data_IF_077632972255
#
_entry.id   IF_077632972255
#
_cell.length_a   1.000
_cell.length_b   1.000
_cell.length_c   1.000
_cell.angle_alpha   90.00
_cell.angle_beta   90.00
_cell.angle_gamma   90.00
#
_symmetry.space_group_name_H-M   'P 1'
#
loop_
_entity.id
_entity.type
_entity.pdbx_description
1 polymer ?
#
# COMPACT_ATOMS: atom_id res chain seq x y z
N UNK A 1 18.22 -78.42 -10.72
CA UNK A 1 17.87 -77.43 -12.11
C UNK A 1 17.16 -76.47 -10.94
N UNK A 2 18.13 -75.09 -11.11
CA UNK A 2 17.72 -73.92 -10.12
C UNK A 2 17.18 -72.83 -11.01
N UNK A 3 15.91 -73.00 -10.93
CA UNK A 3 15.07 -71.85 -10.96
C UNK A 3 15.48 -70.77 -10.13
N UNK A 4 16.31 -70.06 -10.09
CA UNK A 4 16.76 -68.57 -9.83
C UNK A 4 15.86 -67.61 -10.15
N UNK A 5 14.64 -67.61 -9.56
CA UNK A 5 13.87 -66.33 -9.43
C UNK A 5 14.53 -65.23 -9.45
N UNK A 6 14.86 -64.52 -10.52
CA UNK A 6 16.10 -63.22 -10.37
C UNK A 6 14.27 -62.48 -9.94
N UNK A 7 14.60 -62.56 -8.85
CA UNK A 7 14.20 -60.96 -8.16
C UNK A 7 14.24 -60.17 -8.36
N UNK A 8 14.06 -59.79 -9.57
CA UNK A 8 14.74 -58.02 -9.24
C UNK A 8 14.05 -57.61 -8.78
N UNK A 9 14.90 -57.16 -7.83
CA UNK A 9 14.74 -56.18 -7.22
C UNK A 9 14.53 -54.82 -7.52
N UNK A 10 13.85 -54.39 -8.17
CA UNK A 10 13.24 -52.79 -8.77
C UNK A 10 13.18 -52.07 -7.56
N UNK A 11 14.59 -51.61 -7.44
CA UNK A 11 14.81 -50.58 -6.15
C UNK A 11 14.10 -49.61 -6.99
N UNK A 12 13.22 -49.60 -6.98
CA UNK A 12 11.83 -47.79 -7.35
C UNK A 12 12.78 -46.58 -6.65
N UNK A 13 13.69 -46.37 -6.96
CA UNK A 13 14.34 -44.73 -6.62
C UNK A 13 13.14 -43.83 -6.48
N UNK A 14 12.29 -43.95 -5.68
CA UNK A 14 11.38 -42.88 -5.44
C UNK A 14 12.51 -41.80 -5.10
N UNK A 15 12.98 -41.21 -6.32
CA UNK A 15 13.69 -40.06 -6.05
C UNK A 15 12.23 -38.79 -6.07
N UNK A 16 12.20 -39.27 -4.56
CA UNK A 16 11.35 -37.79 -3.61
C UNK A 16 12.15 -36.54 -4.12
N UNK A 17 11.38 -35.71 -5.72
CA UNK A 17 11.86 -34.47 -5.50
C UNK A 17 11.02 -33.96 -4.74
N UNK A 18 11.33 -33.66 -3.48
CA UNK A 18 10.91 -32.99 -2.51
C UNK A 18 10.61 -31.30 -3.80
N UNK A 19 9.45 -31.11 -4.07
CA UNK A 19 9.50 -29.55 -4.43
C UNK A 19 10.24 -29.03 -4.04
N UNK A 20 11.13 -28.21 -4.55
CA UNK A 20 12.22 -27.07 -3.77
C UNK A 20 11.20 -26.44 -3.24
N UNK A 21 10.97 -25.84 -2.49
CA UNK A 21 9.96 -24.82 -2.21
C UNK A 21 10.72 -23.52 -2.69
N UNK A 22 10.00 -22.70 -3.13
CA UNK A 22 10.58 -21.79 -4.09
C UNK A 22 11.33 -20.76 -2.85
N UNK A 23 11.20 -21.01 -1.32
CA UNK A 23 11.87 -20.09 -0.19
C UNK A 23 13.27 -20.36 -0.21
N UNK A 24 14.31 -21.14 -1.45
CA UNK A 24 15.09 -21.29 -0.82
C UNK A 24 16.10 -20.24 -2.59
N UNK A 25 15.33 -19.76 -3.27
CA UNK A 25 15.65 -19.14 -4.32
C UNK A 25 16.15 -17.58 -4.12
N UNK A 26 15.86 -16.94 -3.23
CA UNK A 26 15.81 -15.46 -2.66
C UNK A 26 16.01 -14.86 -1.59
N UNK A 27 16.73 -14.42 -0.41
CA UNK A 27 17.23 -13.91 0.37
C UNK A 27 17.18 -12.44 0.50
N UNK A 28 16.63 -11.58 1.72
CA UNK A 28 17.24 -10.71 1.57
C UNK A 28 18.40 -10.34 2.32
N UNK A 29 19.10 -9.53 2.11
CA UNK A 29 20.76 -9.75 3.18
C UNK A 29 20.60 -7.97 3.83
N UNK A 30 20.92 -7.56 5.01
CA UNK A 30 21.04 -6.44 5.29
C UNK A 30 22.45 -5.68 4.63
N UNK A 31 22.98 -4.99 4.02
CA UNK A 31 24.16 -4.10 3.91
C UNK A 31 24.24 -3.52 4.62
N UNK A 32 25.86 -2.78 4.63
CA UNK A 32 26.16 -1.67 5.75
C UNK A 32 25.87 -0.49 4.52
N UNK A 33 25.48 -0.27 3.70
CA UNK A 33 25.23 0.74 3.08
C UNK A 33 24.10 1.63 3.49
N UNK A 34 24.42 2.48 4.21
CA UNK A 34 23.45 3.65 4.83
C UNK A 34 23.49 5.12 4.43
N UNK A 35 22.19 4.95 3.68
CA UNK A 35 21.83 6.51 3.00
C UNK A 35 21.51 7.32 3.83
N UNK A 36 22.34 8.96 4.12
CA UNK A 36 22.08 9.64 5.10
C UNK A 36 21.19 10.78 4.29
N UNK A 37 20.19 11.73 4.60
CA UNK A 37 19.67 12.59 4.28
C UNK A 37 19.77 13.97 5.38
N UNK A 38 20.46 14.86 4.78
CA UNK A 38 20.32 15.95 6.07
C UNK A 38 18.81 16.53 6.11
N UNK A 39 17.96 16.06 7.38
CA UNK A 39 16.58 16.69 8.14
C UNK A 39 16.72 18.26 8.26
N UNK A 40 15.98 19.19 7.65
CA UNK A 40 15.70 20.27 8.14
C UNK A 40 15.39 20.35 9.56
N UNK A 41 15.59 20.91 10.90
CA UNK A 41 15.07 21.18 12.11
C UNK A 41 13.93 20.93 12.67
N UNK A 42 12.54 21.47 11.53
CA UNK A 42 11.07 21.75 11.49
C UNK A 42 10.41 20.12 10.99
N UNK A 43 11.38 19.07 10.61
CA UNK A 43 11.00 18.25 10.14
C UNK A 43 10.62 16.83 11.21
N UNK A 44 9.32 16.66 11.67
CA UNK A 44 8.84 15.73 12.47
C UNK A 44 9.14 14.12 11.73
N UNK A 45 9.99 13.68 12.60
CA UNK A 45 9.57 11.71 12.12
C UNK A 45 8.97 11.28 13.23
N UNK A 46 8.21 10.26 12.97
CA UNK A 46 8.46 9.29 11.22
C UNK A 46 7.20 10.15 10.45
N UNK A 47 8.05 9.81 9.47
CA UNK A 47 7.63 9.92 7.78
C UNK A 47 6.73 9.01 7.47
N UNK A 48 5.30 9.40 7.62
CA UNK A 48 4.29 8.31 6.78
C UNK A 48 4.72 8.12 5.40
N UNK A 49 4.81 9.27 5.15
CA UNK A 49 4.86 9.13 2.60
C UNK A 49 6.16 9.48 2.47
N UNK A 50 6.88 8.47 2.13
CA UNK A 50 7.84 8.45 1.86
C UNK A 50 7.64 7.69 -0.09
N UNK A 51 8.29 8.71 -0.61
CA UNK A 51 8.00 8.46 -2.64
C UNK A 51 9.71 8.37 -3.09
N UNK A 52 9.76 7.36 -4.21
CA UNK A 52 10.61 7.40 -5.07
C UNK A 52 10.58 7.62 -6.39
N UNK A 53 11.23 8.43 -6.58
CA UNK A 53 10.53 9.01 -8.09
C UNK A 53 11.93 9.20 -8.90
N UNK A 54 11.94 9.03 -10.44
CA UNK A 54 12.82 8.88 -11.19
C UNK A 54 12.32 9.98 -12.43
N UNK A 55 13.90 11.54 -12.66
CA UNK A 55 13.66 12.30 -13.32
C UNK A 55 14.69 12.54 -14.19
N UNK A 56 14.66 12.60 -15.70
CA UNK A 56 15.75 13.30 -16.15
C UNK A 56 16.84 12.05 -16.18
N UNK A 57 16.43 10.93 -15.64
CA UNK A 57 17.64 9.49 -15.56
C UNK A 57 18.19 9.82 -13.90
N UNK A 58 17.72 10.59 -13.24
CA UNK A 58 18.35 10.92 -11.50
C UNK A 58 17.53 10.57 -10.85
N UNK A 59 17.59 9.32 -9.56
CA UNK A 59 16.64 9.34 -8.66
C UNK A 59 16.43 9.90 -7.50
N UNK A 60 15.24 10.57 -7.33
CA UNK A 60 15.03 11.15 -5.67
C UNK A 60 14.14 11.03 -4.67
N UNK A 61 14.54 10.88 -3.84
CA UNK A 61 13.59 10.95 -2.92
C UNK A 61 12.98 11.74 -1.77
N UNK A 62 11.72 11.87 -1.77
CA UNK A 62 10.61 12.93 -1.51
C UNK A 62 9.40 12.67 -0.14
N UNK A 63 9.47 13.70 0.85
CA UNK A 63 9.18 13.34 2.09
C UNK A 63 7.94 14.25 2.36
N UNK A 64 6.88 14.06 3.07
CA UNK A 64 6.20 15.41 3.37
C UNK A 64 6.21 15.90 4.95
N UNK A 65 6.49 17.40 4.68
CA UNK A 65 6.39 18.27 6.07
C UNK A 65 5.45 18.56 6.36
N UNK A 66 4.68 17.97 7.21
CA UNK A 66 2.60 18.09 7.33
C UNK A 66 2.88 19.76 8.13
N UNK A 67 3.63 19.43 9.43
CA UNK A 67 3.19 20.66 10.36
C UNK A 67 3.44 21.86 8.91
N UNK A 68 4.16 21.99 7.71
CA UNK A 68 4.40 23.15 6.62
C UNK A 68 4.02 23.53 5.98
N UNK A 69 2.93 21.92 5.44
CA UNK A 69 2.06 22.13 4.21
C UNK A 69 3.76 21.46 2.97
N UNK A 70 4.92 21.01 3.53
CA UNK A 70 5.53 20.85 2.75
C UNK A 70 5.92 19.60 1.92
N UNK A 71 6.49 19.64 0.85
CA UNK A 71 7.38 18.40 0.30
C UNK A 71 8.99 18.48 -0.03
N UNK A 72 9.48 17.82 0.49
CA UNK A 72 11.08 18.06 0.65
C UNK A 72 11.09 16.74 -0.47
N UNK A 73 12.17 17.10 -1.49
CA UNK A 73 12.62 16.15 -2.61
C UNK A 73 14.38 16.30 -2.30
N UNK A 74 14.65 15.21 -1.93
CA UNK A 74 16.34 15.20 -1.94
C UNK A 74 16.74 14.17 -3.16
N UNK A 75 18.24 14.26 -3.42
CA UNK A 75 18.49 13.91 -4.55
C UNK A 75 19.23 12.47 -4.28
N UNK A 76 19.09 11.47 -4.34
CA UNK A 76 19.66 9.96 -4.09
C UNK A 76 21.19 9.68 -4.18
N UNK A 77 21.56 10.53 -5.26
CA UNK A 77 23.33 10.79 -5.44
C UNK A 77 24.22 11.74 -4.95
N UNK A 78 23.16 12.85 -4.48
CA UNK A 78 24.34 13.77 -3.65
C UNK A 78 23.55 13.76 -2.51
N UNK A 79 22.88 12.81 -1.77
CA UNK A 79 22.37 12.83 -0.61
C UNK A 79 21.64 13.92 0.21
N UNK A 80 21.61 15.31 -0.80
CA UNK A 80 21.14 16.50 -0.29
C UNK A 80 19.23 17.24 -1.02
N UNK A 81 19.07 18.10 -0.23
CA UNK A 81 17.91 18.29 -0.48
C UNK A 81 17.97 19.42 -1.78
N UNK A 82 17.36 19.18 -2.64
CA UNK A 82 17.60 19.76 -4.37
C UNK A 82 16.43 20.92 -4.51
N UNK A 83 14.89 20.28 -3.17
CA UNK A 83 13.97 20.94 -3.58
C UNK A 83 12.92 21.04 -2.29
N UNK A 84 12.55 22.37 -1.82
CA UNK A 84 11.52 22.73 -1.28
C UNK A 84 10.39 22.88 -1.50
N UNK A 85 8.97 22.01 -1.94
CA UNK A 85 7.72 22.80 -2.19
C UNK A 85 6.80 23.12 -1.09
N UNK A 86 6.70 24.20 -1.04
CA UNK A 86 5.53 24.84 -0.38
C UNK A 86 4.31 24.95 -0.74
N UNK A 87 3.51 24.68 -0.21
CA UNK A 87 2.13 24.34 -0.27
C UNK A 87 0.78 26.06 -0.11
N UNK A 88 0.49 26.44 -0.72
CA UNK A 88 -0.08 27.18 -0.28
C UNK A 88 -1.69 27.03 0.32
N UNK A 89 -2.00 27.14 1.77
CA UNK A 89 -2.94 26.38 2.00
C UNK A 89 -4.87 27.52 1.98
N UNK A 90 -4.16 29.16 1.22
CA UNK A 90 -5.38 29.90 1.73
C UNK A 90 -4.97 30.42 0.00
N UNK A 91 -6.09 31.26 -0.32
CA UNK A 91 -5.98 32.41 -1.99
C UNK A 91 -6.68 31.49 -3.09
N UNK A 92 -6.38 31.92 -4.22
CA UNK A 92 -6.65 31.34 -5.62
C UNK A 92 -5.62 29.95 -6.06
N UNK A 93 -4.43 30.22 -5.39
CA UNK A 93 -3.50 29.37 -5.44
C UNK A 93 -3.27 27.85 -4.86
N UNK A 94 -4.31 27.92 -4.09
CA UNK A 94 -4.28 27.14 -2.84
C UNK A 94 -4.42 25.19 -3.06
N UNK A 95 -3.96 24.85 -2.25
CA UNK A 95 -4.26 23.06 -2.29
C UNK A 95 -5.23 23.60 -0.82
N UNK A 96 -6.59 23.31 -1.29
CA UNK A 96 -7.64 23.35 -0.35
C UNK A 96 -8.08 22.27 0.66
N UNK A 97 -8.28 22.53 1.67
CA UNK A 97 -8.35 21.86 2.51
C UNK A 97 -6.93 20.67 3.07
N UNK A 98 -5.84 20.94 3.23
CA UNK A 98 -4.44 20.35 3.47
C UNK A 98 -4.01 19.65 2.20
N UNK A 99 -3.36 18.81 2.70
CA UNK A 99 -3.02 17.54 1.99
C UNK A 99 -2.40 16.30 2.93
N UNK A 100 -2.93 15.31 3.05
CA UNK A 100 -2.24 14.09 3.74
C UNK A 100 -1.54 12.71 3.13
N UNK A 101 -1.21 13.56 2.02
CA UNK A 101 -0.06 12.58 0.70
C UNK A 101 0.27 13.21 -0.79
N UNK A 102 0.28 12.92 -1.81
CA UNK A 102 1.09 13.25 -2.75
C UNK A 102 1.47 12.19 -3.36
N UNK A 103 1.32 12.52 -4.81
CA UNK A 103 2.04 11.62 -6.09
C UNK A 103 3.17 12.49 -6.83
N UNK A 104 4.26 11.80 -7.13
CA UNK A 104 5.40 12.68 -7.85
C UNK A 104 5.40 12.01 -9.14
N UNK A 105 4.64 12.45 -10.27
CA UNK A 105 4.67 12.10 -11.45
C UNK A 105 6.50 12.24 -11.87
N UNK A 106 6.41 13.70 -11.98
CA UNK A 106 8.01 14.78 -12.20
C UNK A 106 8.03 15.81 -11.71
N UNK A 107 8.95 16.72 -12.11
CA UNK A 107 8.88 17.70 -11.15
C UNK A 107 7.96 19.01 -11.57
N UNK A 108 7.15 18.84 -12.62
CA UNK A 108 6.12 20.32 -13.43
C UNK A 108 4.27 19.42 -12.61
N UNK A 109 4.38 17.89 -12.14
CA UNK A 109 3.25 17.25 -12.40
C UNK A 109 3.26 16.60 -10.93
N UNK A 110 2.90 17.18 -10.09
CA UNK A 110 2.97 16.85 -8.53
C UNK A 110 1.16 16.78 -7.77
N UNK A 111 0.74 15.05 -8.24
CA UNK A 111 -0.47 15.49 -7.49
C UNK A 111 -0.94 15.15 -6.22
N UNK A 112 -1.87 16.27 -5.96
CA UNK A 112 -2.23 16.47 -4.36
C UNK A 112 -3.55 15.82 -4.22
N UNK A 113 -3.91 14.69 -3.56
CA UNK A 113 -5.54 15.21 -3.02
C UNK A 113 -6.04 15.51 -1.56
N UNK A 114 -6.94 16.42 -1.90
CA UNK A 114 -7.13 17.23 -1.15
C UNK A 114 -8.00 15.83 -0.25
N UNK A 115 -7.58 16.60 1.82
CA UNK A 115 -8.27 15.52 2.74
C UNK A 115 -9.26 15.44 2.72
N UNK A 116 -10.13 16.91 2.26
CA UNK A 116 -11.88 16.92 2.68
C UNK A 116 -12.56 17.06 1.27
N UNK A 117 -12.46 17.22 0.14
CA UNK A 117 -13.04 17.55 -0.96
C UNK A 117 -12.44 16.10 -2.11
N UNK A 118 -13.42 15.63 -2.59
CA UNK A 118 -13.16 14.99 -3.87
C UNK A 118 -12.31 15.51 -4.81
N UNK A 119 -11.47 16.07 -4.90
CA UNK A 119 -10.48 17.10 -5.66
C UNK A 119 -8.64 16.37 -5.81
N UNK A 120 -8.08 17.07 -6.71
CA UNK A 120 -6.84 17.00 -7.30
C UNK A 120 -6.30 17.91 -7.51
N UNK A 121 -5.27 18.17 -7.12
CA UNK A 121 -4.62 19.76 -7.26
C UNK A 121 -3.21 19.32 -8.00
N UNK A 122 -2.65 19.71 -9.37
CA UNK A 122 -1.69 19.63 -10.04
C UNK A 122 -0.92 20.37 -10.00
N UNK A 123 0.13 20.97 -9.31
CA UNK A 123 1.14 21.84 -8.84
C UNK A 123 2.51 21.27 -9.12
N UNK A 124 3.25 22.39 -9.92
CA UNK A 124 4.96 22.15 -9.97
C UNK A 124 5.40 22.50 -8.64
N UNK A 125 6.68 22.43 -9.08
CA UNK A 125 7.58 22.23 -7.76
C UNK A 125 8.38 23.67 -7.43
N UNK A 126 7.15 24.98 -7.99
CA UNK A 126 7.23 26.11 -7.54
C UNK A 126 5.90 26.61 -6.63
N UNK A 127 5.21 25.17 -6.43
CA UNK A 127 3.87 25.39 -5.51
C UNK A 127 2.53 26.02 -6.20
N UNK A 128 3.08 26.24 -7.77
CA UNK A 128 2.03 26.64 -8.39
C UNK A 128 0.57 25.73 -8.90
N UNK A 129 -0.22 26.02 -8.75
CA UNK A 129 -1.75 24.81 -9.07
C UNK A 129 -1.90 25.28 -10.45
N UNK A 130 -1.33 24.18 -11.14
CA UNK A 130 -1.97 24.23 -12.58
C UNK A 130 -3.01 23.38 -13.05
N UNK A 131 -3.23 22.90 -12.61
CA UNK A 131 -4.44 22.04 -12.62
C UNK A 131 -5.58 21.32 -11.38
N UNK A 132 -6.92 21.78 -11.74
CA UNK A 132 -7.78 20.70 -10.43
C UNK A 132 -8.27 20.03 -11.38
N UNK A 133 -8.60 19.01 -11.04
CA UNK A 133 -9.50 17.48 -11.04
C UNK A 133 -10.64 17.28 -10.32
N UNK A 134 -11.64 17.21 -10.47
CA UNK A 134 -12.47 17.05 -9.85
C UNK A 134 -13.15 15.65 -9.91
N UNK A 135 -13.37 14.83 -8.84
CA UNK A 135 -13.74 13.79 -8.97
C UNK A 135 -14.79 12.87 -7.93
N UNK A 136 -15.94 14.02 -7.51
CA UNK A 136 -16.72 13.98 -6.56
C UNK A 136 -17.74 13.18 -7.16
N UNK A 137 -17.81 12.81 -8.09
CA UNK A 137 -19.09 12.16 -8.63
C UNK A 137 -18.65 11.42 -10.14
N UNK A 138 -19.15 10.29 -10.28
CA UNK A 138 -18.78 9.36 -11.30
C UNK A 138 -19.80 9.46 -12.89
N UNK A 139 -19.61 9.01 -13.62
CA UNK A 139 -20.36 9.42 -15.04
C UNK A 139 -21.86 8.47 -14.84
N UNK A 140 -22.03 7.61 -13.78
CA UNK A 140 -23.28 7.35 -13.20
C UNK A 140 -23.85 7.72 -12.31
N UNK A 141 -23.02 8.92 -11.90
CA UNK A 141 -23.62 9.61 -10.47
C UNK A 141 -23.38 9.20 -9.27
N UNK A 142 -22.46 8.12 -9.16
CA UNK A 142 -22.01 7.69 -7.68
C UNK A 142 -21.49 8.97 -6.85
N UNK A 143 -21.61 9.06 -5.76
CA UNK A 143 -20.38 9.88 -4.86
C UNK A 143 -19.15 9.51 -4.50
N UNK A 144 -18.17 10.04 -4.88
CA UNK A 144 -16.99 9.67 -4.22
C UNK A 144 -16.60 10.37 -3.17
N UNK A 145 -15.45 9.51 -2.55
CA UNK A 145 -14.99 10.38 -1.16
C UNK A 145 -13.49 10.78 -1.81
N UNK A 146 -12.84 11.60 -0.91
CA UNK A 146 -11.47 11.97 -0.45
C UNK A 146 -10.58 10.94 -0.24
N UNK A 147 -9.75 10.89 -0.98
CA UNK A 147 -8.74 9.65 -0.44
C UNK A 147 -7.15 10.37 -0.22
N UNK A 148 -5.91 9.53 0.59
CA UNK A 148 -4.72 10.08 0.74
C UNK A 148 -4.17 8.85 0.31
N UNK A 149 -3.17 9.56 -0.34
CA UNK A 149 -2.44 8.43 -1.22
C UNK A 149 -1.38 8.22 0.05
N UNK A 150 -0.55 6.98 0.24
CA UNK A 150 0.49 6.54 0.66
C UNK A 150 1.49 5.49 0.07
N UNK A 151 1.89 5.23 1.07
CA UNK A 151 3.32 4.17 0.52
C UNK A 151 2.57 3.03 0.50
N UNK A 152 1.33 2.63 0.88
CA UNK A 152 0.61 1.13 0.71
C UNK A 152 -0.69 1.53 -0.55
N UNK A 153 -0.50 2.69 -0.98
CA UNK A 153 -1.99 3.28 -1.78
C UNK A 153 -1.86 4.23 -2.69
N UNK A 154 -0.80 3.98 -3.68
CA UNK A 154 -0.37 5.23 -4.44
C UNK A 154 -1.52 5.21 -5.47
N UNK A 155 -1.21 6.26 -6.14
CA UNK A 155 -2.15 6.73 -7.45
C UNK A 155 -1.06 5.97 -8.58
N UNK A 156 -1.66 5.56 -9.38
CA UNK A 156 -1.29 4.03 -10.74
C UNK A 156 -1.75 5.32 -11.98
N UNK A 157 -0.81 5.84 -12.39
CA UNK A 157 -1.23 6.17 -14.28
C UNK A 157 -1.30 4.78 -15.26
N UNK A 158 -1.53 4.54 -16.47
CA UNK A 158 -1.81 3.87 -17.23
C UNK A 158 -2.38 4.47 -18.20
N UNK A 159 -1.73 5.25 -19.63
CA UNK A 159 -1.95 5.78 -20.24
C UNK A 159 -1.83 7.08 -19.76
N UNK A 160 -3.28 7.58 -19.96
CA UNK A 160 -3.66 8.94 -19.66
C UNK A 160 -5.04 8.99 -18.63
N UNK A 161 -4.69 7.84 -18.02
CA UNK A 161 -5.71 7.91 -16.63
C UNK A 161 -5.32 7.19 -15.62
N UNK A 162 -6.01 8.02 -14.46
CA UNK A 162 -5.37 7.52 -13.22
C UNK A 162 -6.06 6.78 -12.34
N UNK A 163 -5.26 6.05 -11.85
CA UNK A 163 -6.15 4.70 -10.71
C UNK A 163 -6.20 5.35 -9.56
N UNK A 164 -7.12 5.35 -8.63
CA UNK A 164 -6.93 6.17 -7.51
C UNK A 164 -7.70 5.21 -6.35
N UNK A 165 -6.77 5.17 -5.39
CA UNK A 165 -7.90 4.16 -4.30
C UNK A 165 -9.06 4.63 -3.71
N UNK A 166 -10.21 3.98 -3.32
CA UNK A 166 -11.36 4.43 -2.65
C UNK A 166 -11.21 4.05 -1.27
N UNK A 167 -11.21 4.93 -0.47
CA UNK A 167 -11.61 4.53 0.87
C UNK A 167 -12.61 4.11 1.60
N UNK A 168 -12.92 2.75 1.87
CA UNK A 168 -13.98 2.23 2.34
C UNK A 168 -13.94 2.02 3.76
N UNK A 169 -15.52 2.48 4.29
CA UNK A 169 -15.72 3.04 5.73
C UNK A 169 -16.63 1.73 6.20
N UNK A 170 -15.63 1.20 6.95
CA UNK A 170 -16.46 -0.04 7.23
C UNK A 170 -17.64 -0.02 8.49
N UNK A 171 -17.62 1.12 8.88
CA UNK A 171 -18.59 1.83 9.87
C UNK A 171 -20.11 1.76 9.21
N UNK A 172 -20.01 1.75 7.72
CA UNK A 172 -21.28 2.18 7.21
C UNK A 172 -22.49 0.99 7.03
N UNK A 173 -21.56 -0.35 7.58
CA UNK A 173 -22.60 -1.49 7.62
C UNK A 173 -22.17 -2.42 6.20
N UNK A 174 -22.33 -3.56 6.28
CA UNK A 174 -22.23 -4.63 5.42
C UNK A 174 -22.47 -4.21 3.97
N UNK A 175 -23.66 -3.74 3.59
CA UNK A 175 -24.37 -3.57 2.16
C UNK A 175 -23.45 -2.40 2.14
N UNK A 176 -23.21 -1.03 2.58
CA UNK A 176 -22.36 -0.15 2.06
C UNK A 176 -20.59 -0.45 1.94
N UNK A 177 -20.37 -1.76 2.47
CA UNK A 177 -18.87 -1.91 2.05
C UNK A 177 -19.25 -2.93 1.25
N UNK A 178 -20.26 -3.50 0.39
CA UNK A 178 -20.20 -4.54 -0.54
C UNK A 178 -20.61 -3.39 -1.57
N UNK A 179 -20.71 -2.35 -1.74
CA UNK A 179 -21.23 -1.57 -3.41
C UNK A 179 -19.85 -1.06 -3.27
N UNK A 180 -18.80 -0.66 -2.14
CA UNK A 180 -18.11 0.69 -2.04
C UNK A 180 -17.04 -0.11 -3.08
N UNK A 181 -16.57 0.74 -4.25
CA UNK A 181 -15.33 0.55 -4.94
C UNK A 181 -14.32 0.95 -4.29
N UNK A 182 -13.33 -0.25 -4.57
CA UNK A 182 -12.16 0.15 -3.83
C UNK A 182 -10.87 0.85 -4.95
N UNK A 183 -11.48 1.55 -6.33
CA UNK A 183 -10.73 1.37 -7.20
C UNK A 183 -11.95 2.36 -8.19
N UNK A 184 -11.13 3.38 -8.28
CA UNK A 184 -11.96 4.70 -9.34
C UNK A 184 -10.39 4.93 -10.86
N UNK A 185 -10.93 4.83 -11.60
CA UNK A 185 -10.01 5.82 -12.92
C UNK A 185 -10.56 6.81 -13.10
N UNK A 186 -9.88 7.52 -13.69
CA UNK A 186 -10.13 8.86 -13.80
C UNK A 186 -9.08 9.06 -15.27
N UNK A 187 -10.43 9.54 -16.26
CA UNK A 187 -9.98 10.14 -17.58
C UNK A 187 -9.60 11.51 -17.53
N UNK A 188 -8.29 11.94 -17.29
CA UNK A 188 -7.67 12.88 -17.17
C UNK A 188 -7.49 13.83 -18.57
N UNK A 189 -8.42 13.39 -19.46
CA UNK A 189 -8.59 14.42 -20.59
C UNK A 189 -9.72 14.55 -20.75
N UNK A 190 -11.17 14.12 -20.66
CA UNK A 190 -12.12 14.03 -20.70
C UNK A 190 -12.78 14.86 -19.04
N UNK A 191 -11.84 14.93 -18.28
CA UNK A 191 -12.42 15.06 -16.89
C UNK A 191 -13.31 14.28 -16.55
N UNK A 192 -13.43 12.73 -16.43
CA UNK A 192 -14.49 12.60 -16.09
C UNK A 192 -14.17 11.18 -14.75
N UNK A 193 -14.97 10.21 -14.59
CA UNK A 193 -14.60 9.84 -13.58
C UNK A 193 -15.46 8.46 -13.61
N UNK A 194 -14.92 7.08 -13.31
CA UNK A 194 -15.72 5.77 -13.39
C UNK A 194 -15.20 5.01 -12.18
N UNK A 195 -16.18 4.28 -11.71
CA UNK A 195 -16.10 3.19 -10.33
C UNK A 195 -15.80 1.73 -10.47
N UNK A 196 -14.36 1.18 -10.63
CA UNK A 196 -14.00 -0.27 -11.36
C UNK A 196 -14.99 -1.02 -10.60
N UNK A 197 -15.22 -2.25 -11.16
CA UNK A 197 -16.09 -3.20 -10.54
C UNK A 197 -15.74 -3.79 -9.75
N UNK A 198 -14.57 -3.80 -9.31
CA UNK A 198 -14.13 -4.68 -8.01
C UNK A 198 -14.25 -4.08 -6.79
N UNK A 199 -14.82 -4.36 -5.77
CA UNK A 199 -15.78 -4.09 -4.97
C UNK A 199 -14.57 -4.90 -3.45
N UNK A 200 -14.84 -4.17 -2.03
CA UNK A 200 -14.14 -5.08 -0.96
C UNK A 200 -14.45 -6.44 -0.87
N UNK A 201 -13.46 -7.36 -0.64
CA UNK A 201 -13.92 -8.58 -0.63
C UNK A 201 -14.48 -9.04 0.27
N UNK A 202 -15.08 -10.06 0.86
CA UNK A 202 -16.16 -10.18 1.72
C UNK A 202 -14.73 -11.20 2.85
N UNK A 203 -13.81 -10.29 3.40
CA UNK A 203 -12.68 -10.76 4.36
C UNK A 203 -13.38 -11.43 5.46
N UNK A 204 -13.74 -12.14 6.25
CA UNK A 204 -13.88 -12.71 7.60
C UNK A 204 -14.70 -11.92 8.29
N UNK A 205 -15.93 -12.26 8.12
CA UNK A 205 -17.24 -11.54 9.14
C UNK A 205 -16.54 -10.19 8.89
N UNK A 206 -17.46 -8.51 7.89
CA UNK A 206 -17.09 -7.41 8.31
C UNK A 206 -17.36 -7.10 9.75
N UNK A 207 -19.02 -8.03 10.38
CA UNK A 207 -18.82 -7.71 11.79
C UNK A 207 -17.62 -7.93 13.11
N UNK A 208 -16.72 -8.28 12.10
CA UNK A 208 -15.22 -8.77 13.20
C UNK A 208 -14.27 -7.68 13.18
N UNK A 209 -14.39 -7.02 12.43
CA UNK A 209 -13.18 -5.97 11.69
C UNK A 209 -13.22 -4.99 12.94
N UNK A 210 -14.56 -4.80 14.03
CA UNK A 210 -14.86 -4.31 14.89
C UNK A 210 -14.51 -2.05 14.71
N UNK A 211 -14.34 -1.49 15.08
CA UNK A 211 -14.01 -0.49 15.05
C UNK A 211 -12.32 -0.13 14.07
N UNK A 212 -12.28 -0.64 13.30
CA UNK A 212 -10.77 -0.81 12.57
C UNK A 212 -10.86 0.74 11.88
N UNK A 213 -11.82 1.28 11.79
CA UNK A 213 -12.61 2.85 11.50
C UNK A 213 -11.36 3.80 11.50
N UNK A 214 -10.66 3.81 12.42
CA UNK A 214 -9.81 4.95 12.82
C UNK A 214 -8.73 5.02 11.68
N UNK A 215 -8.38 4.01 11.27
CA UNK A 215 -7.10 3.73 10.37
C UNK A 215 -7.80 2.87 8.73
N UNK A 216 -8.92 2.42 8.55
CA UNK A 216 -9.46 1.96 7.62
C UNK A 216 -9.38 0.65 7.56
N UNK A 217 -10.23 -0.43 6.43
CA UNK A 217 -9.98 -1.76 6.31
C UNK A 217 -8.71 -1.60 5.54
N UNK A 218 -7.22 -1.74 6.02
CA UNK A 218 -6.27 -1.18 5.05
C UNK A 218 -5.97 -2.22 4.24
N UNK A 219 -5.74 -1.74 2.84
CA UNK A 219 -5.48 -2.15 1.90
C UNK A 219 -4.13 -2.21 1.06
N UNK A 220 -2.97 -2.77 0.65
CA UNK A 220 -2.27 -2.02 -0.53
C UNK A 220 -2.52 -2.69 -1.73
N UNK A 221 -1.75 -2.25 -2.81
CA UNK A 221 -1.80 -3.00 -3.71
C UNK A 221 -0.77 -1.72 -4.47
N UNK A 222 -0.18 -2.89 -5.62
CA UNK A 222 1.20 -2.47 -6.46
C UNK A 222 0.59 -2.83 -7.96
N UNK A 223 0.65 -2.11 -9.02
CA UNK A 223 0.68 -2.61 -10.04
C UNK A 223 1.85 -2.91 -10.87
N UNK A 224 2.38 -4.01 -11.88
CA UNK A 224 3.25 -4.56 -12.19
C UNK A 224 3.71 -4.54 -13.62
N UNK A 225 2.57 -3.51 -14.45
CA UNK A 225 2.53 -3.18 -15.62
C UNK A 225 1.51 -3.65 -16.31
N UNK A 226 1.09 -4.79 -15.99
CA UNK A 226 0.04 -5.43 -16.39
C UNK A 226 -1.10 -6.11 -15.69
N UNK A 227 -0.88 -5.81 -14.17
CA UNK A 227 -2.24 -6.01 -13.47
C UNK A 227 -2.57 -5.55 -11.92
N UNK A 228 -3.06 -5.37 -11.41
CA UNK A 228 -3.21 -4.74 -10.15
C UNK A 228 -2.71 -6.42 -8.75
N UNK A 229 -2.13 -5.90 -7.83
CA UNK A 229 -2.09 -6.84 -7.01
C UNK A 229 -2.43 -6.50 -5.77
N UNK A 230 -3.52 -7.15 -5.32
CA UNK A 230 -3.92 -6.26 -3.54
C UNK A 230 -3.44 -7.56 -3.06
N UNK A 231 -3.09 -6.81 -1.27
CA UNK A 231 -2.45 -7.38 -0.34
C UNK A 231 -3.95 -6.66 0.56
N UNK A 232 -4.86 -7.18 1.35
CA UNK A 232 -5.67 -7.14 2.56
C UNK A 232 -5.03 -7.44 3.72
N UNK A 233 -4.74 -6.71 4.90
CA UNK A 233 -4.46 -6.90 6.02
C UNK A 233 -4.90 -7.70 6.64
N UNK A 234 -6.54 -8.23 6.19
CA UNK A 234 -6.86 -9.12 7.40
C UNK A 234 -6.90 -10.71 6.56
N UNK A 235 -6.43 -10.98 5.24
CA UNK A 235 -6.06 -11.59 4.05
C UNK A 235 -4.66 -12.40 3.58
N UNK A 236 -4.72 -13.71 4.04
CA UNK A 236 -3.59 -14.15 3.87
C UNK A 236 -3.72 -14.65 2.37
N UNK A 237 -4.51 -14.26 1.55
CA UNK A 237 -4.29 -14.33 -0.31
C UNK A 237 -4.20 -13.07 -0.83
N UNK A 238 -3.84 -13.12 -1.65
CA UNK A 238 -3.67 -12.04 -2.73
C UNK A 238 -4.58 -11.66 -3.51
N UNK A 239 -5.04 -10.74 -4.30
CA UNK A 239 -6.35 -10.63 -5.34
C UNK A 239 -6.14 -9.36 -6.42
N UNK A 240 -5.33 -10.80 -7.73
CA UNK A 240 -4.94 -9.58 -9.11
C UNK A 240 -6.22 -9.67 -9.65
N UNK A 241 -5.99 -8.65 -10.21
CA UNK A 241 -7.15 -8.07 -11.76
C UNK A 241 -6.27 -7.14 -12.61
N UNK A 242 -7.29 -7.18 -13.81
CA UNK A 242 -6.19 -6.34 -14.71
C UNK A 242 -6.57 -4.92 -14.69
N UNK A 243 -6.43 -3.91 -15.60
CA UNK A 243 -6.73 -2.79 -15.02
C UNK A 243 -8.62 -2.59 -15.04
N UNK A 244 -9.14 -3.39 -15.63
CA UNK A 244 -10.85 -3.34 -15.69
C UNK A 244 -11.40 -3.26 -14.65
N UNK A 245 -10.56 -4.33 -13.74
CA UNK A 245 -11.27 -4.54 -12.29
C UNK A 245 -12.38 -5.70 -12.50
N UNK A 246 -12.95 -6.34 -13.63
CA UNK A 246 -13.82 -7.00 -13.94
C UNK A 246 -13.53 -8.66 -13.09
N UNK A 247 -12.74 -9.07 -13.87
CA UNK A 247 -12.22 -10.18 -12.92
C UNK A 247 -11.22 -10.34 -12.08
N UNK A 248 -11.34 -11.00 -10.59
CA UNK A 248 -10.45 -10.77 -9.49
C UNK A 248 -10.28 -12.68 -9.47
N UNK A 249 -8.65 -12.92 -9.36
CA UNK A 249 -8.66 -14.22 -8.91
C UNK A 249 -7.57 -13.81 -7.50
N UNK A 250 -7.73 -15.04 -6.88
CA UNK A 250 -7.41 -15.13 -5.32
C UNK A 250 -5.93 -16.21 -5.85
N UNK A 251 -4.81 -15.57 -4.79
CA UNK A 251 -3.72 -16.09 -4.97
C UNK A 251 -3.38 -16.42 -3.39
N UNK A 252 -3.49 -17.98 -2.69
CA UNK A 252 -2.82 -18.09 -1.91
C UNK A 252 -1.16 -17.70 -1.49
N UNK A 253 -1.12 -17.01 -0.94
CA UNK A 253 0.10 -16.09 0.10
C UNK A 253 0.41 -15.93 1.57
N UNK A 254 0.44 -17.01 2.26
CA UNK A 254 0.09 -17.47 3.51
C UNK A 254 1.66 -16.96 4.25
N UNK A 255 1.76 -16.27 5.10
CA UNK A 255 3.11 -16.24 6.15
C UNK A 255 3.22 -17.54 6.41
N UNK A 256 4.48 -18.31 7.08
CA UNK A 256 4.68 -19.18 7.96
C UNK A 256 4.84 -18.80 9.28
N UNK A 257 4.86 -17.77 9.26
CA UNK A 257 4.34 -16.72 10.78
C UNK A 257 3.65 -16.52 11.29
N UNK A 258 2.18 -16.66 10.22
CA UNK A 258 0.78 -16.11 10.61
C UNK A 258 0.09 -17.75 10.86
N UNK A 259 -0.23 -18.26 11.70
CA UNK A 259 -1.51 -19.22 11.97
C UNK A 259 -2.60 -18.51 11.14
N UNK A 260 -3.63 -17.17 11.54
CA UNK A 260 -4.27 -17.02 11.49
C UNK A 260 -4.16 -15.52 11.85
N UNK A 261 -5.11 -14.67 10.90
CA UNK A 261 -5.25 -13.12 11.66
C UNK A 261 -5.90 -13.29 12.21
N UNK A 262 -6.05 -12.61 13.78
CA UNK A 262 -7.08 -12.37 14.75
C UNK A 262 -7.98 -11.07 14.09
N UNK A 263 -9.64 -10.49 13.93
CA UNK A 263 -9.82 -9.20 13.91
C UNK A 263 -10.10 -9.04 15.28
N UNK A 264 -9.52 -8.00 15.75
CA UNK A 264 -9.65 -7.05 17.27
C UNK A 264 -11.42 -6.90 17.11
N UNK A 265 -12.22 -6.87 18.02
CA UNK A 265 -13.31 -6.31 18.43
C UNK A 265 -13.49 -5.12 19.08
N UNK A 266 -13.42 -3.70 18.81
CA UNK A 266 -13.58 -2.74 20.19
C UNK A 266 -14.80 -2.69 20.12
N UNK A 267 -15.10 -3.04 21.34
CA UNK A 267 -17.26 -2.31 21.38
C UNK A 267 -16.72 -1.91 22.37
N UNK A 268 -16.18 -0.75 22.70
CA UNK A 268 -15.72 0.05 24.18
C UNK A 268 -15.51 1.51 23.35
N UNK A 269 -14.83 2.02 21.81
CA UNK A 269 -14.48 3.26 21.59
C UNK A 269 -13.47 3.45 22.04
N UNK A 270 -12.20 3.17 22.99
CA UNK A 270 -11.46 3.37 23.75
C UNK A 270 -10.46 3.19 22.30
N UNK A 271 -9.87 4.63 21.93
CA UNK A 271 -8.92 4.60 20.42
C UNK A 271 -7.87 4.05 21.04
N UNK A 272 -7.05 4.11 22.60
CA UNK A 272 -5.88 3.48 22.48
C UNK A 272 -6.03 1.78 22.75
N UNK A 273 -6.87 1.26 23.33
CA UNK A 273 -7.27 -0.02 23.52
C UNK A 273 -7.06 -0.63 21.40
N UNK A 274 -7.63 0.03 21.03
CA UNK A 274 -8.17 -0.47 19.35
C UNK A 274 -6.50 -0.30 18.82
N UNK A 275 -5.82 1.09 18.96
CA UNK A 275 -4.51 0.90 18.32
C UNK A 275 -3.45 -0.11 19.08
N UNK A 276 -3.41 -0.63 20.37
CA UNK A 276 -2.60 -1.84 21.21
C UNK A 276 -2.94 -2.99 20.39
N UNK A 277 -4.37 -3.05 19.77
CA UNK A 277 -4.34 -4.34 18.95
C UNK A 277 -4.16 -4.58 17.96
N UNK A 278 -4.11 -3.61 17.26
CA UNK A 278 -3.35 -3.13 16.26
C UNK A 278 -1.70 -3.91 16.28
N UNK A 279 -1.37 -2.96 16.74
CA UNK A 279 0.05 -3.58 17.18
C UNK A 279 0.61 -4.81 17.89
N UNK A 280 -0.49 -5.58 18.16
CA UNK A 280 -0.24 -7.18 19.05
C UNK A 280 -0.95 -7.92 17.75
N UNK A 281 -1.70 -7.79 17.12
CA UNK A 281 -2.29 -8.79 16.41
C UNK A 281 -1.32 -8.82 14.94
N UNK A 282 -1.64 -9.89 14.57
CA UNK A 282 -1.19 -10.54 13.56
C UNK A 282 -2.07 -9.84 12.14
N UNK A 283 -0.94 -9.73 11.13
CA UNK A 283 -2.01 -8.84 9.64
C UNK A 283 -0.44 -9.21 8.90
N UNK A 284 -1.29 -8.72 7.49
CA UNK A 284 -0.72 -8.61 6.34
C UNK A 284 -0.33 -6.85 6.16
N UNK A 285 0.14 -6.70 5.08
CA UNK A 285 0.55 -5.14 4.96
C UNK A 285 1.13 -4.94 3.35
N UNK A 286 2.03 -4.12 3.20
CA UNK A 286 2.51 -3.41 2.08
C UNK A 286 2.86 -4.67 1.05
N UNK A 287 2.60 -4.49 -0.15
CA UNK A 287 2.75 -4.85 -1.60
C UNK A 287 3.60 -4.27 -2.53
N UNK A 288 4.75 -4.48 -2.79
CA UNK A 288 5.77 -4.20 -3.69
C UNK A 288 6.27 -4.68 -4.74
N UNK A 289 6.01 -4.15 -5.78
CA UNK A 289 6.44 -4.62 -7.10
C UNK A 289 7.97 -4.26 -7.75
N UNK A 290 9.20 -5.67 -7.60
CA UNK A 290 10.62 -4.56 -8.37
C UNK A 290 10.11 -5.49 -8.99
N UNK A 291 10.11 -4.17 -9.93
CA UNK A 291 10.73 -4.67 -12.00
C UNK A 291 11.85 -5.20 -12.19
N UNK A 292 13.06 -4.78 -11.80
CA UNK A 292 14.17 -5.06 -11.65
C UNK A 292 14.53 -6.65 -11.71
N UNK A 293 13.48 -7.26 -10.64
CA UNK A 293 13.97 -8.72 -9.88
C UNK A 293 13.18 -9.91 -10.50
N UNK A 294 11.77 -9.07 -11.05
CA UNK A 294 10.39 -9.04 -11.41
C UNK A 294 10.16 -10.11 -10.28
N UNK A 295 9.80 -9.68 -8.96
CA UNK A 295 9.11 -10.47 -7.56
C UNK A 295 8.81 -9.05 -7.00
N UNK A 296 7.93 -9.76 -6.08
CA UNK A 296 7.02 -9.02 -5.24
C UNK A 296 7.44 -9.34 -3.72
N UNK A 297 7.73 -8.18 -3.38
CA UNK A 297 7.82 -8.20 -1.52
C UNK A 297 6.02 -7.40 -0.91
N UNK A 298 5.99 -8.78 0.13
CA UNK A 298 4.56 -8.84 0.82
C UNK A 298 5.59 -8.52 2.84
N UNK A 299 4.89 -7.88 3.02
CA UNK A 299 5.00 -7.02 4.61
C UNK A 299 4.27 -7.97 5.66
N UNK A 300 4.66 -8.84 6.06
CA UNK A 300 4.41 -9.73 7.16
C UNK A 300 4.22 -9.35 9.09
N UNK A 301 3.14 -9.10 9.51
CA UNK A 301 3.85 -8.84 10.41
C UNK A 301 3.03 -9.68 12.00
N UNK A 302 3.86 -10.55 12.31
CA UNK A 302 3.13 -11.42 13.11
C UNK A 302 2.54 -11.08 14.18
N UNK A 303 1.75 -11.56 15.11
CA UNK A 303 1.53 -11.31 16.55
C UNK A 303 2.85 -10.61 17.09
N UNK A 304 2.39 -9.86 18.07
CA UNK A 304 3.83 -9.93 18.99
C UNK A 304 3.10 -9.24 20.46
N UNK A 305 3.97 -9.48 21.15
CA UNK A 305 3.77 -8.88 22.66
C UNK A 305 3.88 -6.93 23.05
N UNK A 306 3.45 -6.78 23.80
CA UNK A 306 3.40 -5.23 24.00
C UNK A 306 3.34 -4.51 25.39
N UNK A 307 3.54 -5.60 25.91
CA UNK A 307 3.45 -5.32 27.41
C UNK A 307 4.53 -5.23 28.26
N UNK A 308 5.53 -4.88 27.53
CA UNK A 308 6.51 -3.88 28.09
C UNK A 308 6.86 -2.63 27.35
N UNK A 309 5.85 -2.30 26.30
CA UNK A 309 6.39 -0.58 25.70
C UNK A 309 4.68 0.02 26.71
N UNK A 310 5.27 1.32 26.88
CA UNK A 310 4.65 2.25 27.78
C UNK A 310 4.74 3.88 27.10
N UNK A 311 4.78 3.54 25.89
CA UNK A 311 4.77 4.99 24.80
C UNK A 311 3.49 5.06 24.54
N UNK A 312 3.34 6.00 23.12
CA UNK A 312 2.29 6.34 22.39
C UNK A 312 2.12 4.70 21.48
N UNK A 313 1.03 3.73 21.57
CA UNK A 313 0.89 3.28 20.20
C UNK A 313 0.88 3.82 18.96
N UNK A 314 0.09 4.80 19.00
CA UNK A 314 0.23 5.47 17.55
C UNK A 314 1.46 5.69 17.00
N UNK A 315 2.14 6.40 18.09
CA UNK A 315 3.53 5.98 17.01
C UNK A 315 4.31 5.10 16.95
N UNK A 316 4.28 4.11 18.31
CA UNK A 316 4.34 2.26 17.67
C UNK A 316 3.79 2.39 16.29
N UNK A 317 2.64 2.14 15.64
CA UNK A 317 2.24 1.92 14.71
C UNK A 317 2.91 2.53 13.46
N UNK A 318 3.50 3.93 13.42
CA UNK A 318 3.74 4.93 12.77
C UNK A 318 5.39 4.39 12.62
N UNK A 319 6.17 4.18 13.78
CA UNK A 319 7.98 4.02 13.29
C UNK A 319 7.94 2.73 13.27
N UNK A 320 6.67 2.04 13.06
CA UNK A 320 6.84 0.62 12.65
C UNK A 320 6.84 -0.43 13.59
N UNK A 321 6.15 -1.55 13.65
CA UNK A 321 6.25 -2.87 14.56
C UNK A 321 7.53 -3.18 14.75
N UNK A 322 7.71 -3.57 15.85
CA UNK A 322 8.92 -4.27 16.28
C UNK A 322 9.61 -5.71 15.60
N UNK A 323 8.53 -5.77 15.38
CA UNK A 323 8.20 -7.50 14.55
C UNK A 323 7.95 -7.50 13.04
N UNK A 324 8.67 -7.52 12.09
CA UNK A 324 7.86 -7.89 10.95
C UNK A 324 8.45 -8.86 10.28
N UNK A 325 8.15 -9.73 9.13
CA UNK A 325 9.51 -10.39 8.35
C UNK A 325 8.36 -10.10 6.75
N UNK A 326 9.36 -10.25 5.85
CA UNK A 326 9.38 -9.66 4.48
C UNK A 326 8.94 -11.50 3.28
N UNK A 327 8.02 -11.42 3.24
CA UNK A 327 7.47 -12.67 1.51
C UNK A 327 8.07 -12.28 0.53
N UNK A 328 9.26 -13.05 -0.19
CA UNK A 328 9.59 -12.60 -1.56
C UNK A 328 8.86 -13.85 -2.35
N UNK A 329 7.90 -13.38 -3.31
CA UNK A 329 6.99 -14.31 -4.46
C UNK A 329 7.60 -13.58 -5.54
N UNK A 330 7.73 -15.10 -6.77
CA UNK A 330 8.07 -14.73 -7.83
C UNK A 330 6.99 -13.94 -8.21
N UNK A 331 7.03 -14.10 -9.88
CA UNK A 331 6.36 -13.37 -10.86
C UNK A 331 4.76 -14.08 -11.06
N UNK A 332 4.99 -15.78 -10.45
CA UNK A 332 3.57 -16.16 -10.24
C UNK A 332 3.11 -15.79 -8.90
N UNK A 333 3.67 -15.51 -8.03
CA UNK A 333 3.06 -14.93 -6.74
C UNK A 333 3.61 -16.32 -5.95
N UNK A 334 4.36 -17.37 -6.29
CA UNK A 334 4.53 -18.18 -5.28
C UNK A 334 5.74 -17.95 -4.05
#
# INVERSE_FOLDING_TARGET
MIKYLLSLFLVVLTFSCSPMTNSDRYSLERTDEVLSFPVIEEVRAPQITVFLFKEKGENYLSFQNLPKSEILIYSMKSQSLVKRLCLNTEGDNSVLGGFGGYYIADMEHIYIPSMYVSKIFVVDTAGVVKRKIDYSTTKDGQQLKPFMPSDKSQIVFIGDDLYIPQTVNLRLGDKAIERSPIKVVLDTIENTSEALPMRFPPLINYKDFGTVGAFGAEYSFCYDGNRFIYSFDADEDLYLTTSAHEKVEKKKAKSKYIDHVTVFRSTEGNFQKMVRAQCEHASYGKILYDKYRDVYYRFVYPPCDTSDYFGDYVELLRSGRKRFSIMILDNKLN
#
